data_IF_554693739909
#
_entry.id   IF_554693739909
#
_cell.length_a   1.000
_cell.length_b   1.000
_cell.length_c   1.000
_cell.angle_alpha   90.00
_cell.angle_beta   90.00
_cell.angle_gamma   90.00
#
_symmetry.space_group_name_H-M   'P 1'
#
loop_
_entity.id
_entity.type
_entity.pdbx_description
1 polymer ?
#
# COMPACT_ATOMS: atom_id res chain seq x y z
N UNK A 1 6.40 -27.46 6.83
CA UNK A 1 6.40 -29.01 6.36
C UNK A 1 5.33 -29.37 5.60
N UNK A 2 3.96 -29.03 6.42
CA UNK A 2 2.23 -29.61 5.80
C UNK A 2 2.13 -28.70 4.29
N UNK A 3 2.07 -27.44 4.44
CA UNK A 3 1.56 -27.00 3.63
C UNK A 3 3.02 -26.86 2.05
N UNK A 4 4.25 -27.55 2.39
CA UNK A 4 5.15 -27.68 1.10
C UNK A 4 4.64 -29.12 0.79
N UNK A 5 4.46 -30.38 1.77
CA UNK A 5 3.79 -31.52 1.62
C UNK A 5 2.22 -31.44 0.55
N UNK A 6 1.68 -30.36 0.87
CA UNK A 6 0.69 -29.74 -0.02
C UNK A 6 0.73 -29.51 -1.42
N UNK A 7 1.47 -28.81 -1.34
CA UNK A 7 2.48 -27.90 -2.89
C UNK A 7 2.35 -29.29 -4.00
N UNK A 8 2.88 -30.56 -3.29
CA UNK A 8 3.26 -31.17 -4.27
C UNK A 8 2.20 -32.29 -4.67
N UNK A 9 0.84 -32.15 -4.40
CA UNK A 9 -0.52 -32.49 -4.56
C UNK A 9 -0.17 -33.25 -5.87
N UNK A 10 -0.13 -31.57 -6.85
CA UNK A 10 -0.30 -31.43 -8.16
C UNK A 10 1.09 -32.39 -8.99
N UNK A 11 2.03 -32.79 -8.09
CA UNK A 11 2.87 -33.36 -8.89
C UNK A 11 2.74 -34.60 -10.10
N UNK A 12 1.69 -35.13 -9.42
CA UNK A 12 1.40 -36.62 -9.99
C UNK A 12 -0.10 -36.12 -11.25
N UNK A 13 -0.11 -35.14 -10.75
CA UNK A 13 -1.31 -34.80 -12.21
C UNK A 13 -0.86 -33.82 -13.32
N UNK A 14 0.05 -32.65 -12.65
CA UNK A 14 0.20 -31.61 -13.59
C UNK A 14 1.89 -31.55 -13.94
N UNK A 15 2.52 -32.34 -13.52
CA UNK A 15 3.93 -32.36 -13.83
C UNK A 15 4.87 -31.52 -12.68
N UNK A 16 4.07 -30.74 -11.80
CA UNK A 16 4.94 -29.70 -11.49
C UNK A 16 4.07 -29.09 -9.94
N UNK A 17 4.54 -29.02 -9.19
CA UNK A 17 4.24 -28.61 -7.62
C UNK A 17 3.33 -27.62 -7.86
N UNK A 18 2.30 -26.81 -6.86
CA UNK A 18 1.37 -25.86 -7.19
C UNK A 18 1.84 -24.64 -5.69
N UNK A 19 2.63 -24.21 -5.76
CA UNK A 19 2.93 -23.37 -4.54
C UNK A 19 2.05 -22.16 -4.12
N UNK A 20 1.18 -22.28 -5.04
CA UNK A 20 0.32 -20.78 -5.18
C UNK A 20 -1.45 -21.09 -3.66
N UNK A 21 -0.80 -22.51 -2.80
CA UNK A 21 -1.43 -22.53 -0.96
C UNK A 21 -0.86 -21.59 0.12
N UNK A 22 0.29 -20.85 -0.63
CA UNK A 22 1.17 -19.77 0.09
C UNK A 22 0.50 -18.69 -0.23
N UNK A 23 0.24 -18.48 -1.71
CA UNK A 23 -0.51 -16.72 -1.85
C UNK A 23 -1.72 -16.84 -1.05
N UNK A 24 -2.49 -17.98 -0.72
CA UNK A 24 -3.82 -18.23 -0.11
C UNK A 24 -4.12 -17.92 1.46
N UNK A 25 -2.87 -18.46 1.75
CA UNK A 25 -2.70 -18.71 3.25
C UNK A 25 -2.43 -16.91 3.37
N UNK A 26 -1.55 -16.00 2.58
CA UNK A 26 -1.03 -15.00 2.97
C UNK A 26 -2.46 -13.95 3.61
N UNK A 27 -3.68 -13.93 2.78
CA UNK A 27 -4.96 -13.13 3.16
C UNK A 27 -5.64 -13.44 4.51
N UNK A 28 -4.88 -14.70 5.04
CA UNK A 28 -5.58 -15.43 6.03
C UNK A 28 -4.86 -15.24 7.87
N UNK A 29 -3.48 -15.87 7.50
CA UNK A 29 -2.63 -15.86 8.68
C UNK A 29 -2.30 -14.77 9.52
N UNK A 30 -2.19 -13.39 8.92
CA UNK A 30 -1.64 -12.72 9.64
C UNK A 30 -2.76 -12.13 10.86
N UNK A 31 -3.91 -12.19 10.69
CA UNK A 31 -5.76 -11.90 11.12
C UNK A 31 -5.65 -13.26 12.53
N UNK A 32 -5.29 -14.72 12.38
CA UNK A 32 -5.24 -15.42 13.08
C UNK A 32 -4.23 -15.26 14.30
N UNK A 33 -2.92 -15.08 13.65
CA UNK A 33 -1.72 -14.50 14.66
C UNK A 33 -2.38 -13.44 15.86
N UNK A 34 -2.58 -12.47 15.07
CA UNK A 34 -2.80 -11.35 15.85
C UNK A 34 -3.94 -12.04 17.10
N UNK A 35 -4.85 -12.24 16.41
CA UNK A 35 -6.02 -13.26 17.39
C UNK A 35 -6.03 -14.67 18.42
N UNK A 36 -4.75 -14.91 17.81
CA UNK A 36 -3.88 -15.83 18.91
C UNK A 36 -3.25 -15.47 19.63
N UNK A 37 -2.82 -14.46 19.60
CA UNK A 37 -2.10 -13.41 20.63
C UNK A 37 -3.14 -12.70 21.70
N UNK A 38 -4.19 -12.28 21.54
CA UNK A 38 -5.12 -11.76 21.99
C UNK A 38 -5.57 -12.81 23.05
N UNK A 39 -5.97 -14.10 22.42
CA UNK A 39 -7.01 -15.13 23.15
C UNK A 39 -6.22 -15.62 24.36
N UNK A 40 -4.17 -15.62 23.89
CA UNK A 40 -3.30 -15.69 24.81
C UNK A 40 -3.43 -14.88 26.12
N UNK A 41 -3.26 -13.81 25.93
CA UNK A 41 -2.87 -12.75 26.71
C UNK A 41 -4.07 -11.46 26.43
N UNK A 42 -5.19 -11.17 27.02
CA UNK A 42 -6.36 -10.43 26.31
C UNK A 42 -5.96 -9.12 27.09
N UNK A 43 -5.76 -7.79 26.03
CA UNK A 43 -5.36 -6.71 26.08
C UNK A 43 -5.95 -5.84 24.92
N UNK A 44 -6.44 -4.56 25.40
CA UNK A 44 -6.93 -3.50 24.89
C UNK A 44 -6.06 -3.08 23.55
N UNK A 45 -5.03 -3.64 23.34
CA UNK A 45 -4.33 -3.24 22.64
C UNK A 45 -4.06 -4.12 21.34
N UNK A 46 -4.27 -5.65 22.08
CA UNK A 46 -4.04 -7.42 21.50
C UNK A 46 -5.60 -6.91 20.51
N UNK A 47 -6.97 -6.21 21.33
CA UNK A 47 -7.94 -6.34 20.61
C UNK A 47 -7.80 -5.31 19.21
N UNK A 48 -7.25 -3.82 19.63
CA UNK A 48 -7.25 -3.12 18.40
C UNK A 48 -6.50 -4.10 17.29
N UNK A 49 -5.09 -4.29 17.80
CA UNK A 49 -4.52 -4.79 16.78
C UNK A 49 -5.24 -6.27 16.00
N UNK A 50 -5.79 -7.25 16.47
CA UNK A 50 -6.10 -8.04 16.28
C UNK A 50 -7.46 -7.23 15.16
N UNK A 51 -8.32 -6.68 15.62
CA UNK A 51 -9.51 -6.11 14.99
C UNK A 51 -8.91 -4.91 13.49
N UNK A 52 -7.96 -4.20 13.73
CA UNK A 52 -7.50 -4.20 12.45
C UNK A 52 -6.49 -4.73 11.71
N UNK A 53 -6.16 -5.80 12.10
CA UNK A 53 -5.63 -6.33 11.48
C UNK A 53 -6.59 -7.50 10.45
N UNK A 54 -7.63 -7.98 11.22
CA UNK A 54 -9.19 -8.66 10.50
C UNK A 54 -10.01 -7.49 9.35
N UNK A 55 -9.36 -6.10 9.59
CA UNK A 55 -10.58 -5.49 8.48
C UNK A 55 -9.32 -5.54 7.09
N UNK A 56 -7.92 -5.48 7.48
CA UNK A 56 -6.88 -5.70 6.63
C UNK A 56 -7.20 -7.33 5.61
N UNK A 57 -7.37 -8.13 6.59
CA UNK A 57 -7.36 -10.01 6.13
C UNK A 57 -8.81 -10.13 5.58
N UNK A 58 -10.09 -9.27 5.93
CA UNK A 58 -10.95 -9.34 4.89
C UNK A 58 -11.01 -8.93 3.78
N UNK A 59 -10.45 -7.93 3.64
CA UNK A 59 -10.22 -6.53 2.23
C UNK A 59 -9.52 -7.66 1.52
N UNK A 60 -8.57 -8.65 1.74
CA UNK A 60 -7.27 -8.92 0.97
C UNK A 60 -7.98 -10.18 0.47
N UNK A 61 -8.46 -10.78 1.52
CA UNK A 61 -9.40 -12.28 1.19
C UNK A 61 -10.50 -12.18 0.24
N UNK A 62 -11.08 -11.18 0.06
CA UNK A 62 -12.45 -10.86 -0.42
C UNK A 62 -11.72 -10.51 -2.03
N UNK A 63 -10.94 -9.63 -2.02
CA UNK A 63 -10.12 -8.64 -3.25
C UNK A 63 -9.47 -10.35 -4.15
N UNK A 64 -8.50 -11.24 -3.42
CA UNK A 64 -8.28 -12.56 -3.66
C UNK A 64 -8.98 -13.73 -4.29
N UNK A 65 -10.67 -13.57 -3.52
CA UNK A 65 -11.28 -14.36 -3.84
C UNK A 65 -12.37 -13.69 -5.32
N UNK A 66 -12.48 -12.54 -5.26
CA UNK A 66 -12.86 -11.78 -6.46
C UNK A 66 -12.34 -11.74 -7.77
N UNK A 67 -11.04 -11.94 -7.69
CA UNK A 67 -9.99 -12.32 -8.91
C UNK A 67 -9.74 -13.32 -8.65
N UNK A 68 -10.42 -14.46 -8.27
CA UNK A 68 -10.44 -15.90 -8.98
C UNK A 68 -9.26 -16.85 -7.49
N UNK A 69 -8.82 -16.13 -6.97
CA UNK A 69 -7.45 -17.04 -5.97
C UNK A 69 -7.91 -17.94 -5.53
N UNK A 70 -9.32 -18.37 -5.37
CA UNK A 70 -9.98 -19.78 -4.29
C UNK A 70 -10.45 -20.88 -5.62
N UNK A 71 -10.50 -20.05 -7.14
CA UNK A 71 -11.27 -21.41 -7.70
C UNK A 71 -10.22 -22.64 -8.46
N UNK A 72 -9.19 -22.70 -7.76
CA UNK A 72 -8.28 -23.23 -8.37
C UNK A 72 -7.20 -23.18 -8.97
N UNK A 73 -6.29 -23.48 -9.07
CA UNK A 73 -5.45 -23.57 -10.29
C UNK A 73 -3.94 -22.47 -9.58
N UNK A 74 -2.68 -23.40 -10.63
CA UNK A 74 -1.37 -22.11 -9.67
C UNK A 74 -1.50 -20.91 -10.64
N UNK A 75 -1.09 -19.91 -9.69
CA UNK A 75 -0.72 -18.29 -9.72
C UNK A 75 0.07 -18.37 -10.87
N UNK A 76 -0.26 -17.84 -12.22
CA UNK A 76 1.12 -17.33 -12.93
C UNK A 76 2.44 -16.54 -12.97
N UNK A 77 2.73 -16.01 -11.83
CA UNK A 77 3.73 -15.48 -11.79
C UNK A 77 4.80 -16.70 -11.09
N UNK A 78 4.55 -17.69 -10.21
CA UNK A 78 5.12 -18.96 -10.60
C UNK A 78 5.33 -19.82 -11.60
N UNK A 79 4.58 -19.86 -12.99
CA UNK A 79 4.70 -20.26 -14.33
C UNK A 79 6.26 -19.15 -14.70
N UNK A 80 5.70 -18.25 -14.43
CA UNK A 80 7.00 -17.14 -14.91
C UNK A 80 8.18 -17.53 -14.26
N UNK A 81 8.10 -17.57 -13.21
CA UNK A 81 9.18 -17.78 -11.98
C UNK A 81 10.16 -18.94 -12.19
N UNK A 82 9.03 -19.90 -12.67
CA UNK A 82 9.72 -21.77 -12.98
C UNK A 82 10.84 -21.16 -14.42
N UNK A 83 10.72 -20.51 -15.38
CA UNK A 83 11.12 -20.64 -16.44
C UNK A 83 12.57 -19.50 -16.19
N UNK A 84 12.84 -19.06 -14.88
CA UNK A 84 14.26 -18.26 -14.69
C UNK A 84 15.15 -19.64 -14.75
N UNK A 85 16.30 -19.20 -15.10
CA UNK A 85 17.55 -19.80 -15.29
C UNK A 85 18.36 -20.50 -13.83
N UNK A 86 18.37 -21.85 -13.70
CA UNK A 86 18.31 -22.74 -12.65
C UNK A 86 17.20 -23.04 -11.89
N UNK A 87 16.34 -22.70 -12.40
CA UNK A 87 15.07 -23.63 -11.92
C UNK A 87 14.14 -24.90 -12.44
N UNK A 88 14.55 -24.85 -13.64
CA UNK A 88 14.47 -25.79 -13.97
C UNK A 88 14.77 -27.43 -13.43
N UNK A 89 15.89 -27.64 -12.67
CA UNK A 89 16.11 -28.74 -11.52
C UNK A 89 15.97 -28.06 -10.21
N UNK A 90 15.85 -26.85 -9.84
CA UNK A 90 15.96 -26.94 -8.30
C UNK A 90 14.61 -26.15 -7.88
N UNK A 91 13.33 -26.48 -8.71
CA UNK A 91 12.08 -25.53 -8.59
C UNK A 91 11.44 -26.55 -7.04
N UNK A 92 12.12 -27.93 -7.11
CA UNK A 92 11.31 -28.45 -5.37
C UNK A 92 11.96 -27.88 -4.47
N UNK A 93 13.27 -27.77 -4.28
CA UNK A 93 14.04 -26.63 -3.19
C UNK A 93 13.44 -25.32 -2.97
N UNK A 94 13.38 -24.93 -4.41
CA UNK A 94 13.13 -23.21 -4.36
C UNK A 94 11.62 -23.09 -3.57
N UNK A 95 10.56 -23.70 -3.91
CA UNK A 95 9.41 -24.00 -3.36
C UNK A 95 9.31 -24.65 -2.02
N UNK A 96 10.29 -25.66 -1.36
CA UNK A 96 10.20 -25.86 -0.22
C UNK A 96 11.10 -24.88 0.90
N UNK A 97 11.96 -23.78 0.09
CA UNK A 97 12.87 -23.00 1.11
C UNK A 97 12.31 -22.00 1.02
N UNK A 98 11.95 -21.00 -0.33
CA UNK A 98 11.66 -19.38 -0.75
C UNK A 98 10.08 -19.71 -0.67
N UNK A 99 9.19 -20.18 -1.59
CA UNK A 99 8.41 -20.04 -1.43
C UNK A 99 6.95 -20.58 -0.21
N UNK A 100 7.65 -21.63 0.24
CA UNK A 100 6.90 -22.29 1.50
C UNK A 100 7.58 -21.67 2.96
N UNK A 101 8.83 -22.21 2.84
CA UNK A 101 9.20 -21.89 4.40
C UNK A 101 9.55 -20.17 4.33
N UNK A 102 10.03 -19.46 3.51
CA UNK A 102 10.04 -18.05 3.63
C UNK A 102 9.16 -16.88 3.99
N UNK A 103 8.01 -17.51 3.20
CA UNK A 103 6.75 -16.67 3.01
C UNK A 103 6.35 -16.51 4.16
N UNK A 104 6.34 -18.21 4.64
CA UNK A 104 5.17 -18.36 6.19
C UNK A 104 6.04 -17.98 7.74
N UNK A 105 7.07 -17.93 7.64
CA UNK A 105 8.48 -17.35 8.16
C UNK A 105 7.75 -15.51 8.44
N UNK A 106 7.95 -15.43 7.01
CA UNK A 106 7.78 -13.87 6.95
C UNK A 106 6.47 -13.12 7.00
N UNK A 107 5.35 -14.08 7.34
CA UNK A 107 4.16 -13.91 7.73
C UNK A 107 4.16 -13.85 8.78
N UNK A 108 4.61 -14.59 10.07
CA UNK A 108 4.68 -14.65 11.20
C UNK A 108 6.01 -13.55 11.19
N UNK A 109 6.61 -13.09 11.08
CA UNK A 109 8.06 -11.96 11.21
C UNK A 109 6.70 -10.64 11.12
N UNK A 110 6.11 -10.05 10.09
CA UNK A 110 5.42 -8.93 10.04
C UNK A 110 3.90 -8.79 11.29
N UNK A 111 3.87 -9.84 11.46
CA UNK A 111 2.70 -10.10 12.40
C UNK A 111 3.15 -10.09 14.33
N UNK A 112 4.41 -10.39 14.20
CA UNK A 112 5.63 -10.41 15.64
C UNK A 112 4.45 -9.23 16.56
N UNK A 113 4.78 -8.07 16.09
CA UNK A 113 4.11 -6.89 16.83
C UNK A 113 2.96 -7.43 17.54
N UNK A 114 1.87 -8.11 17.21
CA UNK A 114 1.25 -8.79 18.34
C UNK A 114 2.01 -9.78 19.90
N UNK A 115 2.71 -10.58 19.26
CA UNK A 115 3.94 -11.20 19.98
C UNK A 115 4.47 -10.38 21.06
N UNK A 116 4.95 -9.13 20.67
CA UNK A 116 5.56 -8.42 21.39
C UNK A 116 4.71 -8.05 22.63
N UNK A 117 3.37 -6.87 21.85
CA UNK A 117 2.03 -6.74 22.44
C UNK A 117 1.92 -7.03 23.57
N UNK A 118 1.67 -8.62 23.75
CA UNK A 118 1.21 -9.80 24.46
C UNK A 118 2.13 -9.84 25.78
N UNK A 119 3.12 -9.19 25.73
CA UNK A 119 4.38 -9.52 27.01
C UNK A 119 4.70 -8.27 27.57
N UNK A 120 3.84 -7.19 27.04
CA UNK A 120 3.82 -5.34 27.27
C UNK A 120 2.80 -5.77 28.64
N UNK A 121 3.74 -4.83 29.75
CA UNK A 121 2.47 -3.84 30.76
C UNK A 121 2.42 -2.13 30.61
N UNK A 122 2.84 -1.70 29.53
CA UNK A 122 2.82 -0.41 29.05
C UNK A 122 1.19 -0.08 28.59
N UNK A 123 0.60 0.70 29.14
CA UNK A 123 -0.92 1.10 28.83
C UNK A 123 -1.23 1.33 27.58
N UNK A 124 -2.68 1.70 26.84
CA UNK A 124 -2.42 1.97 25.37
C UNK A 124 -1.99 3.66 25.32
N UNK A 125 -1.53 4.12 24.18
CA UNK A 125 -1.28 5.10 24.33
C UNK A 125 -0.96 5.90 22.86
N UNK A 126 -1.03 7.63 22.92
CA UNK A 126 -1.12 8.12 21.53
C UNK A 126 0.00 7.42 20.35
N UNK A 127 0.61 6.54 20.19
CA UNK A 127 1.89 5.74 19.64
C UNK A 127 0.54 4.29 19.28
N UNK A 128 -0.27 3.77 19.60
CA UNK A 128 -1.22 2.94 19.11
C UNK A 128 -2.21 3.82 18.35
N UNK A 129 -2.75 4.87 19.15
CA UNK A 129 -3.89 5.27 18.03
C UNK A 129 -3.67 5.82 16.28
N UNK A 130 -2.27 6.39 16.59
CA UNK A 130 -1.75 6.94 15.61
C UNK A 130 -1.11 5.82 14.10
N UNK A 131 -0.75 4.91 15.26
CA UNK A 131 -0.36 3.54 14.58
C UNK A 131 -1.74 3.24 13.72
N UNK A 132 -2.81 3.13 14.67
CA UNK A 132 -3.96 2.34 14.49
C UNK A 132 -4.81 2.85 12.88
N UNK A 133 -5.13 4.89 13.11
CA UNK A 133 -5.31 5.69 12.31
C UNK A 133 -4.32 5.23 10.86
N UNK A 134 -2.89 5.65 10.73
CA UNK A 134 -2.38 5.34 9.62
C UNK A 134 -2.56 4.19 8.86
N UNK A 135 -2.61 3.05 9.68
CA UNK A 135 -2.97 1.56 9.28
C UNK A 135 -4.19 1.76 8.59
N UNK A 136 -5.43 1.98 8.86
CA UNK A 136 -6.67 2.33 8.43
C UNK A 136 -6.60 3.09 7.19
N UNK A 137 -6.22 3.90 7.35
CA UNK A 137 -5.45 5.06 6.28
C UNK A 137 -5.47 4.12 4.90
N UNK A 138 -4.16 3.49 5.11
CA UNK A 138 -3.16 2.89 4.47
C UNK A 138 -4.08 1.71 3.77
N UNK A 139 -5.08 0.75 4.36
CA UNK A 139 -6.15 -0.04 4.34
C UNK A 139 -7.20 0.59 2.91
N UNK A 140 -7.50 1.60 3.17
CA UNK A 140 -8.20 2.39 2.89
C UNK A 140 -7.55 3.04 1.17
N UNK A 141 -6.64 3.24 1.31
CA UNK A 141 -6.04 3.36 0.13
C UNK A 141 -5.64 2.58 -0.56
N UNK A 142 -5.64 1.41 -0.55
CA UNK A 142 -5.12 -0.18 -0.73
C UNK A 142 -6.50 -0.60 -1.49
N UNK A 143 -7.43 -0.35 -0.50
CA UNK A 143 -8.73 -0.84 -1.18
C UNK A 143 -9.50 0.00 -2.46
N UNK A 144 -8.92 1.34 -2.74
CA UNK A 144 -9.19 2.29 -3.42
C UNK A 144 -8.62 1.67 -5.12
N UNK A 145 -7.20 1.88 -4.34
CA UNK A 145 -5.94 1.17 -5.60
C UNK A 145 -6.77 0.11 -6.05
N UNK A 146 -6.89 -1.43 -5.46
CA UNK A 146 -7.28 -2.39 -6.09
C UNK A 146 -8.54 -2.56 -6.60
N UNK A 147 -9.85 -1.56 -5.97
CA UNK A 147 -10.88 -0.72 -6.68
C UNK A 147 -10.70 -0.21 -7.96
N UNK A 148 -10.05 0.55 -8.17
CA UNK A 148 -9.85 1.28 -9.37
C UNK A 148 -9.65 0.46 -10.40
N UNK A 149 -8.22 -0.68 -10.49
CA UNK A 149 -7.96 -1.68 -10.87
C UNK A 149 -8.71 -2.69 -11.49
N UNK A 150 -9.85 -3.09 -10.21
CA UNK A 150 -11.01 -4.23 -10.93
C UNK A 150 -11.70 -3.59 -11.65
N UNK A 151 -12.20 -2.42 -11.40
CA UNK A 151 -12.93 -1.63 -11.85
C UNK A 151 -12.81 -1.36 -13.89
N UNK A 152 -11.52 -0.97 -13.96
CA UNK A 152 -10.64 -0.93 -15.21
C UNK A 152 -10.80 -2.48 -15.88
N UNK A 153 -10.06 -3.38 -15.41
CA UNK A 153 -10.22 -4.74 -16.16
C UNK A 153 -11.17 -5.62 -16.09
N UNK A 154 -12.09 -5.29 -15.15
CA UNK A 154 -14.03 -5.58 -15.76
C UNK A 154 -14.28 -5.14 -16.92
N UNK A 155 -14.18 -3.74 -16.95
CA UNK A 155 -14.66 -3.18 -18.18
C UNK A 155 -14.29 -3.52 -19.45
N UNK A 156 -12.02 -3.28 -19.36
CA UNK A 156 -11.76 -4.05 -20.53
C UNK A 156 -12.40 -4.96 -20.86
N UNK A 157 -12.54 -6.16 -20.02
CA UNK A 157 -12.70 -7.63 -20.78
C UNK A 157 -14.27 -7.84 -20.87
N UNK A 158 -15.42 -6.69 -20.34
CA UNK A 158 -16.43 -6.78 -21.10
C UNK A 158 -16.76 -6.19 -22.46
N UNK A 159 -15.72 -4.80 -22.95
CA UNK A 159 -15.65 -4.08 -24.56
C UNK A 159 -15.28 -5.75 -25.06
N UNK A 160 -14.27 -6.23 -25.16
CA UNK A 160 -13.59 -6.97 -25.68
C UNK A 160 -14.73 -8.56 -25.84
N UNK A 161 -15.06 -8.76 -24.97
CA UNK A 161 -16.23 -9.73 -25.18
C UNK A 161 -17.16 -9.40 -25.88
N UNK A 162 -17.69 -8.18 -26.10
CA UNK A 162 -19.10 -7.62 -27.15
C UNK A 162 -18.53 -7.04 -28.18
N UNK A 163 -17.38 -6.80 -28.58
CA UNK A 163 -16.66 -5.92 -29.43
C UNK A 163 -16.54 -5.14 -29.87
N UNK A 164 -16.80 -4.02 -28.77
CA UNK A 164 -16.79 -2.69 -28.86
C UNK A 164 -15.55 -2.32 -28.19
N UNK A 165 -15.13 -0.62 -29.07
CA UNK A 165 -14.26 -0.18 -28.69
C UNK A 165 -13.60 0.04 -27.80
N UNK A 166 -12.17 -0.62 -27.65
CA UNK A 166 -11.13 -0.75 -26.27
C UNK A 166 -11.39 0.91 -25.76
N UNK A 167 -11.36 1.98 -26.98
CA UNK A 167 -11.27 3.75 -26.53
C UNK A 167 -9.82 3.52 -25.76
N UNK A 168 -10.11 4.36 -23.86
CA UNK A 168 -9.24 4.35 -23.29
C UNK A 168 -8.97 3.61 -22.45
N UNK A 169 -9.41 2.05 -22.46
CA UNK A 169 -8.81 0.96 -22.37
C UNK A 169 -7.60 0.06 -23.57
N UNK A 170 -7.79 0.29 -24.38
CA UNK A 170 -6.71 0.23 -25.10
C UNK A 170 -5.32 -0.19 -24.86
N UNK A 171 -4.77 0.54 -23.89
CA UNK A 171 -3.44 0.32 -23.50
C UNK A 171 -3.67 -0.38 -22.82
N UNK A 172 -4.48 -1.40 -22.21
CA UNK A 172 -4.79 -2.61 -21.36
C UNK A 172 -4.30 -2.08 -19.95
N UNK A 173 -3.54 -1.45 -19.25
CA UNK A 173 -3.85 -1.36 -18.20
C UNK A 173 -3.86 0.26 -17.88
N UNK A 174 -3.79 0.33 -16.29
CA UNK A 174 -4.70 1.52 -15.46
C UNK A 174 -3.57 2.49 -15.38
N UNK A 175 -3.64 3.98 -15.61
CA UNK A 175 -2.53 4.85 -15.70
C UNK A 175 -3.59 6.38 -15.01
N UNK A 176 -4.43 6.08 -13.93
CA UNK A 176 -5.21 7.09 -13.32
C UNK A 176 -5.57 6.79 -12.37
N UNK A 177 -6.43 7.69 -11.57
CA UNK A 177 -6.27 7.88 -9.96
C UNK A 177 -5.00 8.01 -9.01
N UNK A 178 -5.00 6.62 -8.45
CA UNK A 178 -3.65 6.16 -7.63
C UNK A 178 -2.61 5.74 -8.68
N UNK A 179 -3.11 5.18 -9.52
CA UNK A 179 -1.66 4.64 -10.50
C UNK A 179 -1.40 5.60 -11.37
N UNK A 180 -1.28 7.00 -11.37
CA UNK A 180 -0.88 8.47 -12.12
C UNK A 180 0.07 8.91 -11.49
N UNK A 181 0.17 8.23 -9.76
CA UNK A 181 1.60 8.59 -8.97
C UNK A 181 2.47 7.74 -8.71
N UNK A 182 1.86 6.15 -8.96
CA UNK A 182 2.55 5.41 -8.63
C UNK A 182 2.53 4.32 -9.74
N UNK A 183 3.02 3.25 -9.95
CA UNK A 183 2.86 2.29 -10.70
C UNK A 183 2.15 0.94 -9.75
N UNK A 184 2.67 0.88 -8.86
CA UNK A 184 2.02 -0.39 -7.66
C UNK A 184 1.84 0.40 -6.56
N UNK A 185 0.32 1.58 -6.78
CA UNK A 185 0.28 2.30 -5.18
C UNK A 185 -0.32 1.35 -4.04
N UNK A 186 -0.90 0.22 -4.70
CA UNK A 186 -1.56 -0.95 -3.36
C UNK A 186 -0.47 -1.53 -2.84
N UNK A 187 0.73 -1.79 -3.41
CA UNK A 187 1.96 -2.64 -2.65
C UNK A 187 2.46 -1.61 -1.74
N UNK A 188 2.43 -0.09 -2.45
CA UNK A 188 2.89 0.77 -1.28
C UNK A 188 2.37 1.03 0.04
N UNK A 189 0.79 0.88 0.21
CA UNK A 189 -0.08 0.62 1.43
C UNK A 189 0.26 -0.54 1.63
N UNK A 190 0.33 -1.74 1.31
CA UNK A 190 0.73 -2.85 2.03
C UNK A 190 2.02 -2.91 2.62
N UNK A 191 2.95 -2.38 1.76
CA UNK A 191 4.20 -2.05 2.89
C UNK A 191 3.88 -1.36 3.95
N UNK A 192 3.56 -0.48 3.98
CA UNK A 192 3.49 0.85 5.19
C UNK A 192 2.66 0.12 5.81
N UNK A 193 1.30 -1.09 5.75
CA UNK A 193 0.53 -1.32 7.09
C UNK A 193 1.45 -2.02 7.58
N UNK A 194 1.78 -2.72 7.21
CA UNK A 194 2.82 -3.27 8.06
C UNK A 194 4.04 -2.88 8.93
N UNK A 195 4.67 -1.70 8.58
CA UNK A 195 5.11 -0.66 9.42
C UNK A 195 4.45 0.12 9.93
N UNK A 196 3.09 0.57 10.17
CA UNK A 196 2.31 1.08 10.92
C UNK A 196 1.85 -0.12 11.83
N UNK A 197 1.61 -1.33 11.74
CA UNK A 197 1.80 -2.53 12.95
C UNK A 197 2.67 -2.90 13.75
N UNK A 198 4.19 -2.25 13.37
CA UNK A 198 5.49 -2.59 13.98
C UNK A 198 5.48 -1.28 14.87
N UNK A 199 4.77 -0.17 14.89
CA UNK A 199 4.64 0.63 15.65
C UNK A 199 4.18 0.30 16.78
N UNK A 200 3.38 -0.56 16.99
CA UNK A 200 2.73 -1.50 18.20
C UNK A 200 3.80 -2.19 18.64
N UNK A 201 4.45 -2.19 18.31
CA UNK A 201 5.85 -2.91 19.61
C UNK A 201 6.17 -1.66 19.63
N UNK A 202 6.75 -0.76 19.41
CA UNK A 202 7.37 0.61 19.89
C UNK A 202 6.52 1.38 20.92
N UNK A 203 4.83 1.20 20.81
CA UNK A 203 3.98 1.61 21.27
C UNK A 203 4.02 0.55 22.88
N UNK A 204 4.20 -0.68 23.03
CA UNK A 204 4.09 -1.46 23.98
C UNK A 204 5.34 -1.71 24.80
N UNK A 205 5.99 -0.58 24.60
CA UNK A 205 7.86 -0.28 25.60
C UNK A 205 8.80 -1.16 24.66
N UNK A 206 8.99 -1.79 23.77
CA UNK A 206 9.74 -2.16 22.69
C UNK A 206 10.78 -0.81 22.37
N UNK A 207 12.11 -1.02 22.36
CA UNK A 207 12.59 0.09 21.81
C UNK A 207 12.67 0.57 20.43
N UNK A 208 13.03 1.32 19.60
CA UNK A 208 12.94 2.06 18.06
C UNK A 208 13.21 0.87 17.27
N UNK A 209 14.46 0.78 18.07
CA UNK A 209 14.71 -0.48 16.91
C UNK A 209 14.62 -2.29 17.88
N UNK A 210 13.70 -3.30 17.23
CA UNK A 210 13.79 -4.11 18.38
C UNK A 210 13.57 -5.53 17.11
N UNK A 211 13.36 -6.46 17.53
CA UNK A 211 13.31 -7.90 17.20
C UNK A 211 11.94 -7.97 15.80
N UNK A 212 11.22 -7.35 16.10
CA UNK A 212 9.72 -7.28 15.32
C UNK A 212 10.09 -6.64 14.00
N UNK A 213 11.30 -5.65 14.11
CA UNK A 213 11.78 -4.74 13.18
C UNK A 213 11.95 -5.96 11.85
N UNK A 214 11.93 -7.07 11.88
CA UNK A 214 12.75 -8.11 10.91
C UNK A 214 11.32 -8.32 10.44
N UNK A 215 10.19 -8.50 9.99
CA UNK A 215 9.11 -8.24 9.53
C UNK A 215 8.97 -7.41 8.58
N UNK A 216 8.41 -5.97 8.97
CA UNK A 216 8.45 -5.20 7.84
C UNK A 216 9.52 -5.07 7.34
N UNK A 217 10.67 -5.12 7.15
CA UNK A 217 12.22 -4.76 6.65
C UNK A 217 11.97 -5.84 5.88
N UNK A 218 11.92 -7.46 5.91
CA UNK A 218 12.45 -8.14 4.66
C UNK A 218 11.17 -8.20 4.12
N UNK A 219 9.72 -8.18 4.63
CA UNK A 219 8.49 -7.76 3.40
C UNK A 219 9.17 -6.83 2.73
N UNK A 220 9.66 -4.84 2.64
CA UNK A 220 9.47 -4.32 1.80
C UNK A 220 10.71 -4.78 0.68
N UNK A 221 11.60 -5.73 1.56
CA UNK A 221 13.15 -5.97 0.35
C UNK A 221 12.04 -7.35 -0.38
N UNK A 222 11.10 -7.89 -0.17
CA UNK A 222 10.19 -8.50 -0.89
C UNK A 222 9.74 -8.24 -2.15
N UNK A 223 9.10 -6.80 -1.95
CA UNK A 223 8.75 -5.73 -2.45
C UNK A 223 9.59 -5.05 -3.34
N UNK A 224 10.77 -4.86 -3.08
CA UNK A 224 11.47 -3.64 -3.88
C UNK A 224 13.20 -4.04 -4.20
N UNK A 225 13.79 -4.97 -3.85
CA UNK A 225 14.66 -5.87 -3.81
C UNK A 225 14.72 -6.03 -5.51
N UNK A 226 15.79 -6.12 -6.13
CA UNK A 226 15.91 -6.26 -7.46
C UNK A 226 15.37 -7.81 -7.70
N UNK A 227 14.91 -8.01 -9.12
CA UNK A 227 14.16 -9.47 -9.08
C UNK A 227 13.33 -9.96 -8.12
N UNK A 228 12.26 -9.02 -7.47
CA UNK A 228 11.38 -9.03 -6.07
C UNK A 228 10.08 -8.94 -7.04
N UNK A 229 8.66 -8.88 -6.33
CA UNK A 229 7.86 -8.82 -6.70
C UNK A 229 6.98 -8.01 -8.03
N UNK A 230 8.03 -6.51 -7.90
CA UNK A 230 7.82 -5.16 -8.13
C UNK A 230 7.90 -5.24 -10.01
N UNK A 231 9.39 -6.30 -9.93
CA UNK A 231 10.11 -7.09 -11.12
C UNK A 231 9.29 -7.32 -12.14
N UNK A 232 8.90 -8.48 -11.63
CA UNK A 232 8.07 -9.74 -11.72
C UNK A 232 7.00 -9.18 -12.65
N UNK A 233 6.07 -7.87 -11.75
CA UNK A 233 4.97 -7.73 -12.21
C UNK A 233 5.42 -6.75 -13.61
N UNK A 234 6.01 -5.89 -13.21
CA UNK A 234 6.50 -4.84 -14.29
C UNK A 234 6.73 -5.62 -15.63
N UNK A 235 7.71 -6.81 -15.38
CA UNK A 235 8.12 -7.18 -16.66
C UNK A 235 7.34 -8.24 -17.51
N UNK A 236 5.99 -8.57 -16.65
CA UNK A 236 5.18 -9.31 -17.41
C UNK A 236 3.77 -8.48 -18.10
N UNK A 237 4.06 -7.06 -17.41
CA UNK A 237 3.10 -6.23 -18.24
C UNK A 237 3.88 -5.76 -19.48
N UNK A 238 5.29 -5.12 -19.08
CA UNK A 238 6.00 -4.66 -20.52
C UNK A 238 5.86 -6.20 -21.59
N UNK A 239 5.92 -6.94 -21.37
CA UNK A 239 5.83 -8.15 -22.13
C UNK A 239 4.48 -8.37 -23.10
N UNK A 240 3.17 -8.00 -22.38
CA UNK A 240 1.79 -8.08 -22.52
C UNK A 240 1.52 -6.61 -23.24
N UNK A 241 2.05 -5.69 -22.77
CA UNK A 241 1.69 -4.08 -23.44
C UNK A 241 2.69 -3.27 -23.68
N UNK A 242 3.27 -3.06 -24.46
CA UNK A 242 4.58 -2.53 -25.40
C UNK A 242 4.04 -0.76 -24.97
N UNK A 243 3.00 -0.55 -25.02
CA UNK A 243 3.02 1.09 -24.12
C UNK A 243 3.11 1.50 -22.93
N UNK A 244 3.21 0.25 -22.02
CA UNK A 244 3.36 0.27 -20.72
C UNK A 244 4.96 0.71 -19.96
N UNK A 245 6.17 0.46 -21.02
CA UNK A 245 7.47 1.10 -21.25
C UNK A 245 7.29 2.86 -20.88
N UNK A 246 6.60 2.93 -21.46
CA UNK A 246 6.81 4.79 -21.48
C UNK A 246 6.00 5.17 -20.79
N UNK A 247 5.36 4.61 -19.70
CA UNK A 247 4.28 4.39 -18.45
C UNK A 247 5.70 4.26 -17.39
N UNK A 248 6.57 3.33 -17.44
CA UNK A 248 7.56 3.02 -16.33
C UNK A 248 8.54 4.22 -16.91
N UNK A 249 8.68 5.41 -18.29
CA UNK A 249 9.66 6.09 -17.48
C UNK A 249 8.86 7.77 -16.91
N UNK A 250 7.38 7.51 -16.82
CA UNK A 250 6.96 8.44 -16.50
C UNK A 250 6.25 8.87 -15.07
N UNK A 251 5.46 7.18 -14.67
CA UNK A 251 5.34 7.49 -13.22
C UNK A 251 6.11 6.66 -12.35
N UNK A 252 6.23 6.98 -10.96
CA UNK A 252 6.87 6.53 -9.99
C UNK A 252 6.81 4.95 -10.00
N UNK A 253 7.25 4.29 -9.55
CA UNK A 253 7.24 2.66 -9.45
C UNK A 253 6.73 2.37 -8.25
N UNK A 254 7.24 3.16 -6.99
CA UNK A 254 6.58 2.42 -6.02
C UNK A 254 6.21 3.62 -5.28
N UNK A 255 7.04 4.44 -4.73
CA UNK A 255 6.62 5.67 -3.51
C UNK A 255 5.61 6.39 -4.63
N UNK A 256 4.21 6.90 -4.15
CA UNK A 256 3.62 7.85 -4.95
C UNK A 256 4.26 8.91 -5.08
N UNK A 257 4.53 9.53 -6.51
CA UNK A 257 5.24 10.82 -6.90
C UNK A 257 5.11 11.54 -8.17
N UNK A 258 4.64 12.61 -8.05
CA UNK A 258 4.39 13.03 -9.29
C UNK A 258 4.91 12.81 -10.80
N UNK A 259 3.93 12.58 -11.36
CA UNK A 259 4.60 11.55 -12.90
C UNK A 259 5.82 12.59 -13.29
N UNK A 260 6.80 12.06 -14.34
CA UNK A 260 7.88 12.92 -14.97
C UNK A 260 7.15 13.31 -16.57
N UNK A 261 7.61 14.69 -16.67
CA UNK A 261 6.86 15.12 -17.87
C UNK A 261 7.61 14.22 -19.36
N UNK A 262 7.03 13.61 -19.57
CA UNK A 262 7.32 12.68 -21.07
C UNK A 262 6.34 13.27 -22.08
N UNK A 263 5.93 14.13 -22.18
CA UNK A 263 4.81 14.62 -23.18
C UNK A 263 4.52 16.28 -22.67
N UNK A 264 4.77 16.57 -24.01
CA UNK A 264 4.05 18.07 -23.70
C UNK A 264 2.68 18.16 -22.80
N UNK A 265 2.61 17.98 -21.81
CA UNK A 265 1.80 18.69 -21.18
C UNK A 265 1.49 20.47 -21.50
N UNK A 266 0.66 21.10 -21.41
CA UNK A 266 0.40 22.62 -21.64
C UNK A 266 1.12 22.65 -20.31
N UNK A 267 2.44 24.04 -20.36
CA UNK A 267 2.73 24.24 -19.42
C UNK A 267 2.59 24.65 -18.31
N UNK A 268 2.90 24.41 -17.43
CA UNK A 268 2.10 24.34 -15.99
C UNK A 268 1.91 26.04 -15.64
N UNK A 269 0.30 26.03 -15.36
CA UNK A 269 -0.04 27.54 -15.29
C UNK A 269 0.66 28.10 -13.90
N UNK A 270 1.20 29.61 -13.96
CA UNK A 270 1.74 30.34 -12.52
C UNK A 270 0.42 29.51 -11.58
N UNK A 271 -0.24 29.17 -11.64
CA UNK A 271 -0.90 28.84 -10.14
C UNK A 271 -0.16 27.03 -10.18
N UNK A 272 -0.28 26.18 -11.19
CA UNK A 272 -0.27 25.01 -11.03
C UNK A 272 1.43 24.87 -10.46
N UNK A 273 2.34 25.91 -10.78
CA UNK A 273 3.48 26.21 -10.08
C UNK A 273 3.46 26.43 -8.57
N UNK A 274 2.81 27.51 -8.60
CA UNK A 274 2.49 27.90 -7.32
C UNK A 274 1.58 26.39 -6.17
N UNK A 275 1.31 25.83 -6.82
CA UNK A 275 0.73 25.01 -6.17
C UNK A 275 1.53 23.91 -5.56
N UNK A 276 2.36 22.88 -6.92
CA UNK A 276 3.02 22.11 -6.78
C UNK A 276 4.17 22.80 -5.54
N UNK A 277 4.95 23.63 -5.53
CA UNK A 277 5.85 24.71 -4.77
C UNK A 277 5.16 24.59 -2.90
N UNK A 278 4.09 25.11 -3.29
CA UNK A 278 3.18 24.69 -2.51
C UNK A 278 3.14 23.79 -1.35
N UNK A 279 2.79 22.56 -1.90
CA UNK A 279 2.33 21.26 -1.66
C UNK A 279 4.09 20.93 -1.11
N UNK A 280 4.70 21.28 -1.74
CA UNK A 280 6.35 20.58 -1.55
C UNK A 280 6.82 21.23 -0.15
N UNK A 281 7.03 23.00 -0.01
CA UNK A 281 7.09 23.49 0.70
C UNK A 281 6.37 23.42 2.11
N UNK A 282 4.52 23.17 1.77
CA UNK A 282 4.08 22.77 2.82
C UNK A 282 3.66 21.55 3.53
N UNK A 283 4.28 20.51 3.13
CA UNK A 283 4.86 19.08 3.51
C UNK A 283 6.13 19.31 4.29
N UNK A 284 7.37 20.20 3.29
CA UNK A 284 8.90 20.14 4.39
C UNK A 284 8.28 21.15 5.23
N UNK A 285 7.44 22.03 5.44
CA UNK A 285 7.61 23.06 6.47
C UNK A 285 6.25 22.16 7.00
N UNK A 286 5.23 21.64 7.26
CA UNK A 286 5.05 20.78 8.14
C UNK A 286 5.03 19.59 8.41
N UNK A 287 6.74 18.87 8.02
CA UNK A 287 7.34 18.16 9.01
C UNK A 287 8.22 19.21 9.93
N UNK A 288 8.65 20.35 9.42
CA UNK A 288 9.77 21.19 10.27
C UNK A 288 8.65 22.18 11.14
N UNK A 289 7.18 22.17 11.37
CA UNK A 289 6.62 23.35 11.75
C UNK A 289 5.68 21.92 13.34
N UNK A 290 6.00 20.76 13.19
CA UNK A 290 5.23 20.12 13.95
C UNK A 290 6.18 20.08 15.66
N UNK A 291 7.40 20.69 15.52
CA UNK A 291 7.98 21.14 16.56
C UNK A 291 7.27 22.09 17.53
N UNK A 292 6.41 22.90 16.61
CA UNK A 292 5.93 24.48 17.11
C UNK A 292 4.17 23.86 18.20
N UNK A 293 3.62 22.79 18.34
CA UNK A 293 2.57 22.39 18.57
C UNK A 293 2.75 22.32 19.67
N UNK A 294 4.12 22.17 20.24
CA UNK A 294 4.34 22.27 22.02
C UNK A 294 4.07 23.77 22.64
N UNK A 295 3.93 24.76 21.93
CA UNK A 295 4.32 26.26 22.47
C UNK A 295 3.34 27.48 22.49
N UNK A 296 2.05 27.02 22.70
CA UNK A 296 0.88 27.92 22.56
C UNK A 296 -0.01 27.48 23.20
N UNK A 297 -0.35 28.28 24.27
CA UNK A 297 -1.83 27.94 25.47
C UNK A 297 -2.83 28.71 25.84
N UNK A 298 -3.07 29.60 24.70
CA UNK A 298 -4.46 30.77 24.84
C UNK A 298 -4.61 31.40 23.59
N UNK A 299 -5.58 31.00 22.84
CA UNK A 299 -6.27 31.11 21.58
C UNK A 299 -7.10 32.93 21.17
N UNK A 300 -7.35 33.10 22.63
CA UNK A 300 -8.46 34.11 22.94
C UNK A 300 -7.72 35.59 22.82
N UNK A 301 -6.31 35.88 23.07
CA UNK A 301 -5.65 36.73 22.37
C UNK A 301 -4.55 36.86 21.26
N UNK A 302 -4.97 36.38 19.83
CA UNK A 302 -4.55 36.36 18.69
C UNK A 302 -5.53 37.68 18.11
N UNK A 303 -4.11 38.54 17.54
CA UNK A 303 -4.43 40.01 16.95
C UNK A 303 -4.05 41.29 17.81
N UNK A 304 -3.57 40.68 19.37
CA UNK A 304 -3.22 42.09 19.83
C UNK A 304 -1.51 42.15 19.61
N UNK A 305 -1.17 42.95 20.07
CA UNK A 305 0.61 43.63 19.75
C UNK A 305 1.31 42.40 21.04
N UNK A 306 2.26 41.71 20.55
CA UNK A 306 3.49 40.97 21.23
C UNK A 306 2.32 39.43 21.75
N UNK A 307 1.37 39.06 21.21
CA UNK A 307 0.49 38.32 21.27
C UNK A 307 -0.01 36.87 20.23
N UNK A 308 0.12 37.89 18.66
CA UNK A 308 -0.25 37.45 17.47
C UNK A 308 0.87 36.52 17.51
N UNK A 309 0.66 34.77 17.12
CA UNK A 309 2.08 34.53 16.47
C UNK A 309 2.50 34.47 15.37
N UNK A 310 3.76 34.59 14.93
CA UNK A 310 4.53 34.70 13.33
C UNK A 310 3.51 34.23 12.09
N UNK A 311 2.95 33.06 12.44
CA UNK A 311 2.25 31.94 11.68
C UNK A 311 1.13 31.75 11.99
N UNK A 312 -0.13 31.08 11.10
CA UNK A 312 -0.14 31.90 10.04
C UNK A 312 -1.07 33.32 10.00
N UNK A 313 0.04 34.31 9.53
CA UNK A 313 -0.59 35.64 9.15
C UNK A 313 -1.84 35.56 8.70
N UNK A 314 -2.11 37.29 8.62
CA UNK A 314 -3.81 37.59 8.75
C UNK A 314 -4.07 37.07 7.03
N UNK A 315 -3.42 37.27 6.16
CA UNK A 315 -3.43 36.76 4.73
C UNK A 315 -4.28 35.68 4.47
N UNK A 316 -3.18 34.65 5.11
CA UNK A 316 -3.88 33.23 5.10
C UNK A 316 -5.16 32.65 5.82
N UNK A 317 -5.72 33.74 6.57
CA UNK A 317 -6.97 33.59 7.53
C UNK A 317 -8.10 34.12 6.26
N UNK A 318 -7.33 35.61 5.44
CA UNK A 318 -8.23 35.87 4.88
C UNK A 318 -8.68 35.23 3.28
N UNK A 319 -7.19 34.03 2.86
CA UNK A 319 -7.20 33.41 1.86
C UNK A 319 -8.08 32.23 1.98
N UNK A 320 -8.78 31.93 3.45
CA UNK A 320 -9.55 31.01 4.01
C UNK A 320 -10.87 31.24 3.65
N UNK A 321 -11.45 32.60 4.30
CA UNK A 321 -12.46 33.46 3.93
C UNK A 321 -12.86 33.55 2.35
N UNK A 322 -12.23 33.56 1.49
CA UNK A 322 -12.02 33.57 0.13
C UNK A 322 -12.76 32.53 -0.57
N UNK A 323 -12.13 31.28 0.07
CA UNK A 323 -12.62 30.06 -0.52
C UNK A 323 -13.98 29.46 -0.24
N UNK A 324 -14.71 30.10 0.92
CA UNK A 324 -15.63 29.33 0.95
C UNK A 324 -16.99 30.07 0.55
N UNK A 325 -16.72 30.87 -0.42
CA UNK A 325 -17.85 31.83 -1.28
C UNK A 325 -17.61 31.44 -2.75
N UNK A 326 -17.51 29.64 -3.08
CA UNK A 326 -17.49 29.46 -4.15
C UNK A 326 -18.99 29.48 -5.02
N UNK A 327 -19.84 29.81 -4.73
CA UNK A 327 -20.87 30.11 -5.43
C UNK A 327 -21.72 30.88 -5.90
N UNK A 328 -20.43 31.66 -6.33
CA UNK A 328 -20.60 33.66 -7.00
C UNK A 328 -19.71 33.39 -8.66
N UNK A 329 -19.24 32.36 -9.42
CA UNK A 329 -18.40 32.63 -10.29
C UNK A 329 -19.23 32.25 -11.35
N UNK A 330 -19.10 33.54 -12.28
CA UNK A 330 -20.22 33.43 -13.72
C UNK A 330 -19.94 32.46 -14.58
N UNK A 331 -20.95 31.80 -15.15
CA UNK A 331 -19.84 30.34 -16.37
C UNK A 331 -19.38 30.56 -17.58
N UNK A 332 -18.28 30.20 -18.14
CA UNK A 332 -17.25 30.55 -19.09
C UNK A 332 -17.93 30.54 -20.17
N UNK A 333 -17.25 31.40 -21.10
CA UNK A 333 -17.68 31.40 -22.60
C UNK A 333 -17.63 30.38 -23.29
N UNK A 334 -18.48 30.46 -24.57
CA UNK A 334 -18.10 29.32 -25.62
C UNK A 334 -17.07 29.60 -26.65
N UNK A 335 -16.43 28.63 -26.89
CA UNK A 335 -15.54 27.89 -27.36
C UNK A 335 -15.63 28.16 -29.01
N UNK A 336 -15.22 29.00 -29.67
CA UNK A 336 -15.14 29.02 -30.91
C UNK A 336 -13.82 28.70 -31.71
#
# INVERSE_FOLDING_TARGET
MCVWLYSLRTLRTRGTSDPSIVDRLWSVLPQLYAWHWYFSAPSARLLLMATISSVWGIRLTLNFYMKGGFSGGEDHRWVEVRTWPGFSRGWEVFNAVFIVLYQLLLILAFSSPAAAAAYSTAPLNALDATAAVLYLLLVAGEALADHQMFLFQREKYRRIRVGESAGVYARGFIERGLWAYSRHPNYFCEVLIWWCYYLFSIASGEGLVNWTLVGPVFLTCLFVLPQASLDVTENLSSRKYPAYTDYQRTVSRFVPLPPKPDRELPPLSLGDRALVMWFVIGTAVTYLIDIEQVLVADVSKYGQAGHTPVWPPAPCVHAIHWWTQWDRLPPPPPAG
#
